data_IF_478245284357
#
_entry.id   IF_478245284357
#
_cell.length_a   1.000
_cell.length_b   1.000
_cell.length_c   1.000
_cell.angle_alpha   90.00
_cell.angle_beta   90.00
_cell.angle_gamma   90.00
#
_symmetry.space_group_name_H-M   'P 1'
#
loop_
_entity.id
_entity.type
_entity.pdbx_description
1 polymer ?
#
# COMPACT_ATOMS: atom_id res chain seq x y z
N UNK A 1 9.81 -16.41 -21.66
CA UNK A 1 11.51 -15.52 -21.18
C UNK A 1 10.63 -15.00 -20.06
N UNK A 2 11.15 -14.82 -18.73
CA UNK A 2 10.82 -14.43 -17.69
C UNK A 2 11.27 -12.44 -17.63
N UNK A 3 10.64 -11.50 -17.68
CA UNK A 3 10.39 -10.34 -18.24
C UNK A 3 11.54 -9.39 -17.53
N UNK A 4 12.34 -9.89 -16.16
CA UNK A 4 12.95 -9.34 -15.64
C UNK A 4 14.46 -10.33 -15.04
N UNK A 5 15.02 -10.20 -13.87
CA UNK A 5 16.35 -10.97 -13.34
C UNK A 5 15.28 -11.38 -12.12
N UNK A 6 14.76 -12.97 -12.15
CA UNK A 6 14.48 -13.28 -10.72
C UNK A 6 15.28 -13.50 -9.39
N UNK A 7 16.40 -13.45 -9.87
CA UNK A 7 17.30 -13.27 -8.58
C UNK A 7 17.80 -12.16 -7.85
N UNK A 8 17.92 -11.25 -8.78
CA UNK A 8 17.76 -9.68 -8.22
C UNK A 8 16.40 -9.42 -7.52
N UNK A 9 15.52 -9.88 -8.18
CA UNK A 9 13.36 -9.45 -7.33
C UNK A 9 13.56 -10.55 -6.15
N UNK A 10 14.40 -11.71 -6.06
CA UNK A 10 14.38 -13.10 -4.93
C UNK A 10 15.19 -11.53 -3.88
N UNK A 11 16.00 -11.26 -4.13
CA UNK A 11 16.81 -10.64 -3.56
C UNK A 11 16.26 -9.08 -3.16
N UNK A 12 15.62 -8.49 -3.33
CA UNK A 12 14.67 -7.46 -3.00
C UNK A 12 13.19 -7.91 -2.08
N UNK A 13 12.85 -8.48 -2.46
CA UNK A 13 11.59 -9.52 -1.84
C UNK A 13 12.23 -10.02 -0.67
N UNK A 14 13.61 -10.52 -0.52
CA UNK A 14 13.94 -10.75 0.92
C UNK A 14 13.94 -9.75 1.82
N UNK A 15 14.36 -8.52 0.96
CA UNK A 15 14.80 -7.58 1.63
C UNK A 15 13.21 -6.64 2.58
N UNK A 16 12.45 -6.85 1.53
CA UNK A 16 11.06 -6.47 1.45
C UNK A 16 10.58 -7.29 2.77
N UNK A 17 10.67 -8.40 3.19
CA UNK A 17 10.16 -8.89 4.04
C UNK A 17 10.69 -8.97 5.49
N UNK A 18 12.15 -8.48 5.17
CA UNK A 18 12.90 -8.31 7.06
C UNK A 18 12.38 -6.82 6.92
N UNK A 19 12.53 -5.94 6.46
CA UNK A 19 12.25 -4.47 6.45
C UNK A 19 10.63 -4.35 7.09
N UNK A 20 9.43 -5.20 6.53
CA UNK A 20 7.81 -5.70 7.12
C UNK A 20 8.30 -6.00 8.59
N UNK A 21 8.88 -7.15 8.60
CA UNK A 21 8.98 -7.51 10.41
C UNK A 21 9.83 -7.19 11.34
N UNK A 22 11.04 -6.37 10.64
CA UNK A 22 11.54 -5.70 11.75
C UNK A 22 10.63 -4.32 11.89
N UNK A 23 9.79 -3.67 11.27
CA UNK A 23 9.11 -2.67 11.62
C UNK A 23 8.10 -2.80 12.17
N UNK A 24 7.01 -4.05 12.31
CA UNK A 24 6.21 -5.09 13.12
C UNK A 24 6.93 -5.39 14.51
N UNK A 25 8.64 -5.54 14.75
CA UNK A 25 8.98 -6.49 15.44
C UNK A 25 9.26 -4.84 16.84
N UNK A 26 9.95 -3.92 15.84
CA UNK A 26 10.16 -2.62 16.37
C UNK A 26 8.97 -2.06 17.23
N UNK A 27 7.70 -1.97 16.27
CA UNK A 27 6.60 -1.52 16.98
C UNK A 27 5.97 -2.16 18.39
N UNK A 28 6.31 -3.68 18.07
CA UNK A 28 5.66 -4.56 19.36
C UNK A 28 6.95 -4.54 20.92
N UNK A 29 8.16 -4.22 20.36
CA UNK A 29 8.89 -4.29 21.16
C UNK A 29 8.84 -2.64 21.88
N UNK A 30 8.27 -1.85 21.58
CA UNK A 30 8.59 -0.40 22.08
C UNK A 30 7.46 0.00 23.65
N UNK A 31 7.14 -0.90 24.24
CA UNK A 31 6.12 -1.27 24.90
C UNK A 31 5.19 -0.99 25.27
N UNK A 32 4.53 -0.21 24.09
CA UNK A 32 3.11 0.25 24.16
C UNK A 32 2.05 -0.56 24.11
N UNK A 33 2.09 -1.84 23.78
CA UNK A 33 1.25 -2.81 23.58
C UNK A 33 0.68 -2.23 21.81
N UNK A 34 1.42 -1.63 21.29
CA UNK A 34 1.11 -1.48 19.77
C UNK A 34 1.45 -2.49 19.21
N UNK A 35 1.74 -3.38 18.91
CA UNK A 35 2.08 -4.74 17.97
C UNK A 35 1.85 -4.64 16.73
N UNK A 36 1.83 -5.26 15.53
CA UNK A 36 1.45 -5.40 14.54
C UNK A 36 1.50 -6.99 13.54
N UNK A 37 0.54 -6.96 12.85
CA UNK A 37 0.35 -8.13 11.93
C UNK A 37 1.42 -8.38 10.60
N UNK A 38 2.32 -9.56 10.65
CA UNK A 38 3.00 -9.77 9.46
C UNK A 38 2.26 -11.17 8.90
N UNK A 39 1.72 -11.83 9.41
CA UNK A 39 0.92 -12.95 8.54
C UNK A 39 0.44 -12.53 7.35
N UNK A 40 -0.23 -11.75 7.12
CA UNK A 40 -1.36 -11.18 6.21
C UNK A 40 0.54 -10.84 4.66
N UNK A 41 0.99 -10.16 5.45
CA UNK A 41 2.02 -9.76 4.12
C UNK A 41 2.77 -10.81 3.97
N UNK A 42 3.38 -11.80 4.52
CA UNK A 42 4.07 -12.93 4.68
C UNK A 42 3.42 -13.57 3.67
N UNK A 43 2.09 -14.19 3.62
CA UNK A 43 1.57 -14.90 2.56
C UNK A 43 1.12 -14.14 1.41
N UNK A 44 0.63 -12.72 1.45
CA UNK A 44 0.80 -12.20 0.00
C UNK A 44 2.52 -11.90 -0.90
N UNK A 45 3.13 -11.65 -0.28
CA UNK A 45 4.38 -10.56 -0.12
C UNK A 45 4.98 -11.23 -1.74
N UNK A 46 5.11 -12.34 -2.42
CA UNK A 46 5.33 -12.89 -3.50
C UNK A 46 4.26 -12.31 -4.95
N UNK A 47 3.03 -12.19 -4.32
CA UNK A 47 2.05 -12.30 -5.08
C UNK A 47 2.32 -10.40 -5.44
N UNK A 48 2.01 -9.84 -4.33
CA UNK A 48 2.19 -8.27 -3.89
C UNK A 48 3.87 -7.52 -5.01
N UNK A 49 4.86 -8.42 -5.20
CA UNK A 49 6.30 -8.17 -5.68
C UNK A 49 5.99 -8.64 -7.06
N UNK A 50 5.01 -9.62 -7.59
CA UNK A 50 5.30 -9.64 -8.75
C UNK A 50 4.34 -8.72 -9.49
N UNK A 51 3.41 -8.02 -8.82
CA UNK A 51 2.16 -7.27 -8.81
C UNK A 51 2.57 -6.18 -9.35
N UNK A 52 3.65 -5.13 -8.21
CA UNK A 52 4.71 -4.21 -8.58
C UNK A 52 5.51 -4.04 -9.35
N UNK A 53 5.91 -5.44 -9.81
CA UNK A 53 7.54 -5.60 -10.43
C UNK A 53 6.73 -5.51 -12.36
N UNK A 54 5.71 -6.16 -12.32
CA UNK A 54 5.31 -6.82 -13.59
C UNK A 54 3.94 -6.56 -14.17
N UNK A 55 2.94 -6.16 -13.17
CA UNK A 55 1.44 -6.15 -13.63
C UNK A 55 1.25 -4.40 -13.46
N UNK A 56 1.59 -3.77 -12.26
CA UNK A 56 0.92 -2.64 -11.86
C UNK A 56 1.46 -0.95 -12.61
N UNK A 57 0.43 -0.57 -13.20
CA UNK A 57 1.57 1.07 -14.02
C UNK A 57 1.33 1.97 -12.92
N UNK A 58 2.07 2.52 -12.68
CA UNK A 58 2.31 4.09 -12.11
C UNK A 58 1.53 5.06 -13.02
N UNK A 59 1.42 6.03 -12.02
CA UNK A 59 1.14 7.05 -13.03
C UNK A 59 2.10 7.61 -13.49
N UNK A 60 1.36 8.31 -14.89
CA UNK A 60 2.18 8.63 -16.07
C UNK A 60 0.86 10.14 -16.01
N UNK A 61 2.00 11.20 -17.09
CA UNK A 61 1.07 12.29 -17.42
C UNK A 61 -0.22 12.40 -18.30
N UNK A 62 -0.48 11.47 -18.60
CA UNK A 62 -1.59 10.84 -19.46
C UNK A 62 -2.23 9.51 -19.00
N UNK A 63 -1.43 9.27 -17.80
CA UNK A 63 -2.40 7.95 -17.11
C UNK A 63 -2.35 7.98 -15.48
N UNK A 64 -3.53 7.88 -14.96
CA UNK A 64 -3.54 8.01 -13.40
C UNK A 64 -3.07 7.19 -12.48
N UNK A 65 -2.81 6.27 -13.10
CA UNK A 65 -2.13 5.05 -12.72
C UNK A 65 -2.77 3.66 -12.49
N UNK A 66 -2.85 2.75 -11.80
CA UNK A 66 -2.96 1.57 -11.20
C UNK A 66 -3.72 1.63 -9.83
N UNK A 67 -5.11 1.85 -9.52
CA UNK A 67 -5.37 1.49 -8.03
C UNK A 67 -5.15 0.63 -7.98
N UNK A 68 -3.81 0.39 -6.68
CA UNK A 68 -4.26 -1.35 -5.75
C UNK A 68 -4.64 -0.75 -4.51
N UNK A 69 -5.73 -1.94 -3.98
CA UNK A 69 -6.45 -1.64 -2.68
C UNK A 69 -5.88 -3.10 -1.62
N UNK A 70 -4.85 -2.91 -1.26
CA UNK A 70 -4.04 -3.95 -0.59
C UNK A 70 -5.43 -4.36 1.13
N UNK A 71 -5.21 -5.80 1.52
CA UNK A 71 -5.28 -5.94 2.86
C UNK A 71 -4.79 -5.10 3.37
N UNK A 72 -5.90 -4.55 4.52
CA UNK A 72 -5.17 -3.54 5.26
C UNK A 72 -4.15 -4.29 6.17
N UNK A 73 -3.80 -5.31 7.03
CA UNK A 73 -2.80 -6.12 7.41
C UNK A 73 -1.78 -6.64 6.57
N UNK A 74 -1.92 -6.03 5.16
CA UNK A 74 -0.26 -6.60 4.52
C UNK A 74 0.27 -4.76 4.23
N UNK A 75 -0.09 -3.97 4.54
CA UNK A 75 0.28 -2.20 4.95
C UNK A 75 2.03 -2.82 5.58
N UNK A 76 2.29 -3.30 6.08
CA UNK A 76 3.72 -3.46 6.60
C UNK A 76 5.06 -3.30 5.10
N UNK A 77 4.21 -4.54 4.26
CA UNK A 77 4.75 -4.79 2.96
C UNK A 77 4.97 -3.44 1.92
N UNK A 78 3.52 -2.79 1.94
CA UNK A 78 3.55 -1.94 1.38
C UNK A 78 4.77 -0.44 1.38
N UNK A 79 4.71 -0.13 2.72
CA UNK A 79 5.57 0.92 3.82
C UNK A 79 6.85 0.39 3.19
N UNK A 80 7.16 -0.92 3.69
CA UNK A 80 8.40 -1.40 3.35
C UNK A 80 8.89 -1.16 2.13
N UNK A 81 7.97 -1.63 1.14
CA UNK A 81 8.31 -1.32 -0.46
C UNK A 81 8.40 0.39 -0.79
N UNK A 82 7.76 1.08 -0.23
CA UNK A 82 7.85 2.43 -0.41
C UNK A 82 9.02 3.13 0.00
N UNK A 83 9.54 2.76 1.26
CA UNK A 83 11.00 2.89 1.79
C UNK A 83 12.17 2.52 1.02
N UNK A 84 11.75 1.48 0.02
CA UNK A 84 12.99 1.23 -0.70
C UNK A 84 12.85 2.55 -1.87
N UNK A 85 11.86 2.74 -2.33
CA UNK A 85 11.43 3.08 -3.27
C UNK A 85 11.91 5.04 -2.57
N UNK A 86 12.40 5.02 -1.88
CA UNK A 86 12.52 6.09 -1.47
C UNK A 86 11.30 7.52 -1.24
N UNK A 87 10.24 7.10 -1.32
CA UNK A 87 9.16 7.38 -0.92
C UNK A 87 8.68 7.92 0.89
N UNK A 88 9.24 6.88 1.48
CA UNK A 88 9.34 7.04 2.96
C UNK A 88 10.37 7.43 3.65
N UNK A 89 10.74 8.33 4.44
CA UNK A 89 11.98 7.96 5.24
C UNK A 89 12.47 7.00 6.72
N UNK A 90 13.27 6.65 7.01
CA UNK A 90 13.89 5.66 8.03
C UNK A 90 12.83 6.14 9.40
N UNK A 91 12.79 7.41 9.07
CA UNK A 91 12.03 8.08 10.49
C UNK A 91 10.35 7.68 10.50
N UNK A 92 9.67 7.86 9.52
CA UNK A 92 8.45 7.52 9.26
C UNK A 92 8.48 5.66 9.36
N UNK A 93 9.52 4.98 8.80
CA UNK A 93 9.47 3.57 9.02
C UNK A 93 9.25 3.06 10.82
N UNK A 94 10.16 3.83 11.15
CA UNK A 94 10.47 3.89 12.77
C UNK A 94 9.51 4.06 13.57
N UNK A 95 8.47 4.88 13.31
CA UNK A 95 7.17 5.36 13.73
C UNK A 95 6.44 4.73 12.97
N UNK A 96 6.29 3.30 12.34
CA UNK A 96 4.89 2.60 12.62
C UNK A 96 3.93 2.69 13.47
N UNK A 97 2.36 2.72 13.34
CA UNK A 97 1.70 2.34 13.96
C UNK A 97 1.75 3.96 15.47
N UNK A 98 2.57 4.77 15.06
CA UNK A 98 2.74 6.17 15.85
C UNK A 98 2.18 7.18 15.17
N UNK A 99 0.96 7.20 14.11
CA UNK A 99 0.31 8.08 13.08
C UNK A 99 -0.05 9.35 14.07
N UNK A 100 -0.08 9.58 15.60
CA UNK A 100 -1.15 10.42 17.01
C UNK A 100 0.97 10.92 17.17
N UNK A 101 1.97 10.68 17.09
CA UNK A 101 3.05 11.09 17.54
C UNK A 101 3.57 12.59 17.09
N UNK A 102 4.44 12.91 17.84
CA UNK A 102 5.02 14.47 17.47
C UNK A 102 5.70 14.66 16.55
N UNK A 103 6.54 13.36 15.71
CA UNK A 103 7.09 13.50 14.22
C UNK A 103 7.10 12.92 13.29
N UNK A 104 5.43 12.57 13.70
CA UNK A 104 4.53 11.94 12.54
C UNK A 104 5.10 10.53 12.22
N UNK A 105 4.29 9.83 11.79
CA UNK A 105 4.07 8.14 11.75
C UNK A 105 3.30 7.57 10.85
N UNK A 106 4.08 6.36 10.66
CA UNK A 106 2.86 5.35 9.27
C UNK A 106 1.08 5.03 10.08
N UNK A 107 0.67 5.18 9.29
CA UNK A 107 -0.91 4.85 10.15
C UNK A 107 -0.51 2.82 9.65
N UNK A 108 -1.75 2.81 11.30
CA UNK A 108 -1.88 1.30 11.25
C UNK A 108 -2.94 0.67 10.28
N UNK A 109 -3.38 1.74 9.45
CA UNK A 109 -4.21 1.20 8.47
C UNK A 109 -3.80 2.33 7.37
N UNK A 110 -4.77 1.83 6.22
CA UNK A 110 -4.05 2.61 5.39
C UNK A 110 -5.80 3.39 5.22
N UNK A 111 -5.46 4.74 5.46
CA UNK A 111 -6.14 5.98 5.64
C UNK A 111 -5.90 7.31 4.87
N UNK A 112 -6.36 8.04 3.78
CA UNK A 112 -6.19 9.01 3.12
C UNK A 112 -6.25 10.45 4.00
N UNK A 113 -6.63 10.07 4.73
CA UNK A 113 -7.06 11.20 6.13
C UNK A 113 -5.59 11.92 6.62
N UNK A 114 -5.06 10.42 6.85
CA UNK A 114 -3.87 10.19 7.93
C UNK A 114 -2.91 10.31 7.27
N UNK A 115 -2.71 9.69 5.81
CA UNK A 115 -1.87 9.51 4.80
C UNK A 115 -2.06 10.54 3.34
N UNK A 116 -2.92 11.53 3.21
CA UNK A 116 -3.17 11.99 1.99
C UNK A 116 -2.66 11.34 0.62
N UNK A 117 -1.38 11.94 0.96
CA UNK A 117 -0.08 11.56 -0.35
C UNK A 117 0.14 10.21 -0.58
N UNK A 118 -0.10 9.50 0.20
CA UNK A 118 0.09 7.98 -0.08
C UNK A 118 -1.04 6.89 -0.48
N UNK A 119 -2.15 6.73 0.55
CA UNK A 119 -3.34 6.24 0.79
C UNK A 119 -4.65 6.98 -0.18
N UNK A 120 -5.12 6.33 -0.95
CA UNK A 120 -6.49 6.61 -2.10
C UNK A 120 -7.06 6.14 -1.27
N UNK A 121 -7.34 5.19 -0.41
CA UNK A 121 -8.64 4.54 -0.28
C UNK A 121 -8.54 4.24 1.43
N UNK A 122 -9.84 4.55 2.04
CA UNK A 122 -9.53 3.49 4.13
C UNK A 122 -9.78 2.85 3.47
N UNK A 123 -9.04 1.54 4.41
CA UNK A 123 -9.33 0.36 4.51
C UNK A 123 -8.93 -0.25 6.00
N UNK A 124 -9.69 -0.57 6.93
CA UNK A 124 -9.44 -1.55 8.18
C UNK A 124 -9.92 -3.07 7.94
N UNK A 125 -11.05 -3.26 7.09
CA UNK A 125 -11.15 -4.48 7.31
C UNK A 125 -10.84 -5.72 6.40
N UNK A 126 -10.61 -6.51 7.13
CA UNK A 126 -10.30 -7.67 5.95
C UNK A 126 -11.11 -8.14 4.74
N UNK A 127 -11.96 -8.21 4.93
CA UNK A 127 -13.36 -8.47 4.18
C UNK A 127 -14.14 -7.52 3.20
N UNK A 128 -13.90 -6.51 3.65
CA UNK A 128 -13.97 -5.25 3.22
C UNK A 128 -13.34 -4.73 1.27
N UNK A 129 -11.98 -5.20 1.48
CA UNK A 129 -11.08 -4.55 0.84
C UNK A 129 -11.42 -5.04 -0.83
N UNK A 130 -11.85 -6.40 -0.61
CA UNK A 130 -12.18 -6.98 -1.97
C UNK A 130 -13.24 -6.42 -2.36
N UNK A 131 -14.68 -6.40 -1.85
CA UNK A 131 -15.70 -5.56 -2.35
C UNK A 131 -15.18 -4.18 -2.40
N UNK A 132 -14.35 -3.25 -1.89
CA UNK A 132 -14.63 -1.92 -2.08
C UNK A 132 -13.51 -2.02 -3.41
N UNK A 133 -12.42 -2.68 -3.86
CA UNK A 133 -12.38 -2.73 -5.06
C UNK A 133 -12.97 -3.31 -6.37
N UNK A 134 -13.83 -4.26 -6.05
CA UNK A 134 -14.81 -4.58 -7.02
C UNK A 134 -15.80 -3.41 -7.75
N UNK A 135 -16.65 -2.44 -6.60
CA UNK A 135 -16.99 -1.25 -6.54
C UNK A 135 -16.45 -0.47 -7.36
N UNK A 136 -15.21 0.38 -6.49
CA UNK A 136 -14.38 0.71 -7.47
C UNK A 136 -14.12 0.56 -8.61
N UNK A 137 -13.81 -0.57 -9.20
CA UNK A 137 -13.35 -0.77 -10.48
C UNK A 137 -14.50 -0.60 -11.39
N UNK A 138 -15.67 -0.84 -11.01
CA UNK A 138 -17.00 -0.54 -11.72
C UNK A 138 -17.34 0.78 -11.59
N UNK A 139 -17.25 1.75 -10.93
CA UNK A 139 -17.48 2.84 -10.66
C UNK A 139 -16.47 3.59 -11.51
N UNK A 140 -15.24 3.23 -12.00
CA UNK A 140 -14.25 3.89 -12.59
C UNK A 140 -15.16 3.19 -14.29
N UNK A 141 -15.21 1.87 -14.64
CA UNK A 141 -15.52 1.69 -15.84
C UNK A 141 -17.28 2.65 -16.54
N UNK A 142 -17.72 2.87 -15.05
CA UNK A 142 -18.83 3.67 -15.19
C UNK A 142 -18.63 4.95 -15.95
N UNK A 143 -17.88 5.53 -15.31
CA UNK A 143 -17.23 7.02 -15.24
C UNK A 143 -16.44 7.12 -16.88
N UNK A 144 -15.71 5.98 -17.09
CA UNK A 144 -14.84 5.94 -18.53
C UNK A 144 -16.37 6.03 -19.60
N UNK A 145 -17.77 6.15 -19.36
CA UNK A 145 -18.25 5.93 -20.19
C UNK A 145 -19.24 7.03 -20.89
N UNK A 146 -18.54 8.20 -22.08
CA UNK A 146 -18.79 9.12 -22.74
C UNK A 146 -20.22 9.49 -22.32
N UNK A 147 -21.76 9.11 -22.24
CA UNK A 147 -22.72 9.66 -21.97
C UNK A 147 -23.09 9.77 -20.59
N UNK A 148 -22.20 9.92 -19.42
CA UNK A 148 -22.05 10.34 -18.36
C UNK A 148 -21.43 11.10 -18.00
N UNK A 149 -20.37 12.13 -18.31
CA UNK A 149 -19.21 12.96 -18.65
C UNK A 149 -19.83 13.99 -18.71
N UNK A 150 -20.94 14.42 -19.38
CA UNK A 150 -21.64 15.74 -19.53
C UNK A 150 -22.63 16.13 -18.56
N UNK A 151 -22.95 15.33 -17.56
CA UNK A 151 -23.69 15.75 -16.20
C UNK A 151 -23.09 16.36 -14.69
N UNK A 152 -21.39 15.59 -14.56
CA UNK A 152 -20.83 15.51 -13.88
C UNK A 152 -19.60 16.45 -13.52
N UNK A 153 -19.88 17.81 -12.48
CA UNK A 153 -18.34 18.47 -12.56
C UNK A 153 -17.81 18.12 -11.42
N UNK A 154 -16.65 17.61 -11.64
CA UNK A 154 -15.73 17.46 -10.59
C UNK A 154 -15.08 18.23 -10.11
N UNK A 155 -15.27 18.70 -8.22
CA UNK A 155 -14.06 19.43 -7.74
C UNK A 155 -12.47 18.72 -7.71
N UNK A 156 -11.92 19.04 -8.39
CA UNK A 156 -10.81 18.19 -7.94
C UNK A 156 -10.07 19.25 -6.65
#
# INVERSE_FOLDING_TARGET
VYPGDLQIEKSIENILRWNAMAMVMQAYDSGSGVGGHIATYASAATMLETGFNHCFKARTENYGGDMVLPQPHAAPGIYARAYLEGRLSLQQIKNFRRELGTQGGLSSYPHPRSMPDFWEMPNASMGLSTVCAIYQARFAKWFENPKWWQNLVFYR
#
